data_IF_735597094081
#
_entry.id   IF_735597094081
#
_cell.length_a   1.000
_cell.length_b   1.000
_cell.length_c   1.000
_cell.angle_alpha   90.00
_cell.angle_beta   90.00
_cell.angle_gamma   90.00
#
_symmetry.space_group_name_H-M   'P 1'
#
loop_
_entity.id
_entity.type
_entity.pdbx_description
1 polymer ?
#
# COMPACT_ATOMS: atom_id res chain seq x y z
N UNK A 1 20.91 16.02 5.44
CA UNK A 1 19.82 15.89 5.16
C UNK A 1 18.81 14.38 4.96
N UNK A 2 19.31 14.00 3.67
CA UNK A 2 18.49 12.52 3.37
C UNK A 2 19.02 11.59 4.64
N UNK A 3 20.32 11.23 4.55
CA UNK A 3 20.49 10.68 5.23
C UNK A 3 20.23 10.22 6.77
N UNK A 4 20.01 11.54 7.41
CA UNK A 4 19.70 11.44 8.82
C UNK A 4 18.33 10.91 9.26
N UNK A 5 17.48 11.42 7.92
CA UNK A 5 16.55 10.95 7.98
C UNK A 5 16.10 9.41 8.29
N UNK A 6 17.11 8.92 7.12
CA UNK A 6 16.46 7.50 7.17
C UNK A 6 17.13 6.99 8.29
N UNK A 7 18.48 7.31 9.12
CA UNK A 7 18.85 7.22 10.67
C UNK A 7 17.82 6.61 11.01
N UNK A 8 17.38 8.32 11.50
CA UNK A 8 16.01 8.33 12.50
C UNK A 8 15.15 7.33 12.41
N UNK A 9 14.70 7.37 11.35
CA UNK A 9 13.31 6.21 11.09
C UNK A 9 13.94 4.75 11.57
N UNK A 10 15.14 4.10 10.65
CA UNK A 10 15.72 3.14 11.39
C UNK A 10 15.90 2.48 13.07
N UNK A 11 16.02 3.99 13.27
CA UNK A 11 16.25 3.82 14.89
C UNK A 11 15.09 3.37 15.48
N UNK A 12 14.02 4.58 15.09
CA UNK A 12 13.02 4.64 15.68
C UNK A 12 11.85 2.83 15.53
N UNK A 13 11.74 2.35 14.26
CA UNK A 13 11.86 0.82 13.90
C UNK A 13 12.22 -0.21 14.84
N UNK A 14 13.84 0.31 14.76
CA UNK A 14 14.28 -0.83 15.85
C UNK A 14 13.63 -0.50 17.43
N UNK A 15 13.59 0.34 18.06
CA UNK A 15 12.91 0.75 18.80
C UNK A 15 11.44 -0.32 19.25
N UNK A 16 10.87 0.15 18.84
CA UNK A 16 9.36 -0.63 18.49
C UNK A 16 9.60 -1.83 18.22
N UNK A 17 10.61 -2.87 17.35
CA UNK A 17 10.68 -4.08 17.20
C UNK A 17 11.23 -4.37 18.83
N UNK A 18 11.72 -4.05 19.54
CA UNK A 18 12.67 -4.32 20.98
C UNK A 18 11.28 -4.16 21.87
N UNK A 19 10.15 -3.06 21.57
CA UNK A 19 9.21 -2.78 22.30
C UNK A 19 8.08 -3.93 22.64
N UNK A 20 8.14 -4.62 21.24
CA UNK A 20 6.93 -5.43 21.02
C UNK A 20 7.75 -6.81 21.14
N UNK A 21 8.81 -7.24 21.15
CA UNK A 21 9.18 -8.29 21.82
C UNK A 21 9.32 -8.62 23.31
N UNK A 22 9.96 -7.27 24.03
CA UNK A 22 9.44 -7.10 25.66
C UNK A 22 8.02 -7.45 26.16
N UNK A 23 6.95 -6.68 24.99
CA UNK A 23 5.43 -6.89 25.24
C UNK A 23 5.56 -8.46 25.01
N UNK A 24 5.46 -9.06 24.33
CA UNK A 24 5.27 -10.42 24.06
C UNK A 24 5.59 -11.54 25.33
N UNK A 25 6.98 -11.09 25.60
CA UNK A 25 7.98 -11.67 26.38
C UNK A 25 6.64 -11.52 27.52
N UNK A 26 6.71 -10.63 28.21
CA UNK A 26 5.66 -10.46 29.43
C UNK A 26 3.90 -11.15 29.07
N UNK A 27 3.39 -10.78 27.88
CA UNK A 27 2.72 -11.73 27.68
C UNK A 27 2.55 -12.67 27.74
N UNK A 28 3.52 -14.02 27.11
CA UNK A 28 3.80 -15.08 27.75
C UNK A 28 3.85 -15.37 28.76
N UNK A 29 4.94 -14.50 30.03
CA UNK A 29 4.70 -14.83 31.23
C UNK A 29 3.46 -14.72 31.97
N UNK A 30 2.39 -13.77 31.40
CA UNK A 30 1.17 -13.64 31.95
C UNK A 30 0.87 -14.71 31.78
N UNK A 31 0.59 -15.01 30.39
CA UNK A 31 -0.52 -16.22 30.12
C UNK A 31 -0.04 -17.88 30.73
N UNK A 32 0.96 -17.58 31.57
CA UNK A 32 1.63 -18.85 32.18
C UNK A 32 1.01 -18.48 33.24
N UNK A 33 1.08 -17.42 33.89
CA UNK A 33 0.72 -17.34 35.67
C UNK A 33 -0.21 -17.40 35.53
N UNK A 34 -1.23 -16.92 34.59
CA UNK A 34 -2.83 -17.00 34.68
C UNK A 34 -3.43 -18.45 34.44
N UNK A 35 -2.62 -19.56 33.47
CA UNK A 35 -2.90 -20.77 33.70
C UNK A 35 -2.26 -21.30 34.89
N UNK A 36 -1.74 -20.67 35.64
CA UNK A 36 -1.40 -21.29 36.82
C UNK A 36 -2.37 -20.74 37.90
N UNK A 37 -2.99 -20.08 37.83
CA UNK A 37 -3.80 -19.28 38.62
C UNK A 37 -5.31 -19.99 38.47
N UNK A 38 -5.62 -20.36 37.43
CA UNK A 38 -6.41 -21.10 37.10
C UNK A 38 -6.66 -22.57 37.86
N UNK A 39 -5.50 -22.79 37.98
CA UNK A 39 -5.40 -24.25 38.05
C UNK A 39 -5.41 -24.44 39.72
N UNK A 40 -5.02 -23.47 40.72
CA UNK A 40 -5.09 -23.11 41.64
C UNK A 40 -6.61 -22.48 42.41
N UNK A 41 -7.21 -22.14 41.24
CA UNK A 41 -8.35 -21.30 41.91
C UNK A 41 -9.50 -22.15 41.62
N UNK A 42 -9.29 -23.51 41.83
CA UNK A 42 -10.66 -23.80 42.16
C UNK A 42 -11.00 -24.58 43.25
N UNK A 43 -10.14 -24.19 44.30
CA UNK A 43 -10.23 -24.19 45.66
C UNK A 43 -10.27 -23.01 46.84
N UNK A 44 -10.96 -21.89 46.05
CA UNK A 44 -10.64 -20.86 46.72
C UNK A 44 -11.74 -19.84 46.04
N UNK A 45 -12.49 -19.46 47.00
CA UNK A 45 -13.98 -18.58 46.75
C UNK A 45 -13.07 -16.67 46.62
N UNK A 46 -12.21 -16.41 45.85
CA UNK A 46 -12.63 -14.97 45.24
C UNK A 46 -12.70 -15.07 43.60
N UNK A 47 -13.67 -15.20 43.12
CA UNK A 47 -13.92 -14.92 42.06
C UNK A 47 -14.56 -13.34 41.53
N UNK A 48 -13.12 -12.56 41.10
CA UNK A 48 -13.44 -11.38 41.16
C UNK A 48 -12.17 -10.92 40.01
N UNK A 49 -12.71 -9.62 39.40
CA UNK A 49 -11.92 -8.92 38.71
C UNK A 49 -10.55 -8.93 38.13
N UNK A 50 -9.91 -9.13 39.68
CA UNK A 50 -8.24 -9.33 40.00
C UNK A 50 -7.65 -9.97 38.81
N UNK A 51 -8.37 -11.48 38.19
CA UNK A 51 -7.77 -12.39 37.27
C UNK A 51 -7.09 -11.98 36.46
N UNK A 52 -7.55 -10.49 35.53
CA UNK A 52 -6.69 -10.26 34.52
C UNK A 52 -5.64 -8.72 34.27
N UNK A 53 -5.46 -8.81 35.78
CA UNK A 53 -4.19 -7.37 35.99
C UNK A 53 -2.98 -8.15 35.35
N UNK A 54 -2.33 -9.56 35.30
CA UNK A 54 -1.30 -9.98 34.70
C UNK A 54 -1.57 -9.73 33.25
N UNK A 55 -2.31 -9.35 32.84
CA UNK A 55 -2.46 -8.93 31.44
C UNK A 55 -2.63 -7.57 30.68
N UNK A 56 -3.13 -6.83 31.52
CA UNK A 56 -3.15 -5.36 31.16
C UNK A 56 -2.03 -4.87 31.10
N UNK A 57 -1.13 -5.10 31.74
CA UNK A 57 -0.10 -4.31 31.59
C UNK A 57 0.77 -4.63 30.13
N UNK A 58 0.88 -6.27 29.78
CA UNK A 58 1.72 -6.24 28.34
C UNK A 58 0.68 -5.98 27.12
N UNK A 59 -0.65 -5.84 27.46
CA UNK A 59 -1.78 -5.48 26.40
C UNK A 59 -1.71 -4.08 26.32
N UNK A 60 -1.64 -3.30 26.69
CA UNK A 60 -0.97 -1.88 27.15
C UNK A 60 0.03 -1.69 26.26
N UNK A 61 1.09 -2.46 26.39
CA UNK A 61 2.59 -2.45 25.92
C UNK A 61 2.64 -2.44 24.51
N UNK A 62 1.93 -3.63 24.51
CA UNK A 62 1.38 -4.28 23.13
C UNK A 62 1.05 -3.23 21.91
N UNK A 63 -0.45 -2.72 22.59
CA UNK A 63 -1.01 -1.17 21.72
C UNK A 63 -0.17 -0.14 21.53
N UNK A 64 0.50 0.17 22.84
CA UNK A 64 1.17 1.31 22.11
C UNK A 64 2.58 1.08 21.22
N UNK A 65 3.45 -0.12 21.60
CA UNK A 65 4.46 -0.57 20.82
C UNK A 65 3.98 -0.44 19.27
N UNK A 66 2.57 -1.22 18.72
CA UNK A 66 2.33 -0.98 17.26
C UNK A 66 1.76 -0.06 16.89
N UNK A 67 1.43 1.12 17.80
CA UNK A 67 1.21 2.69 17.83
C UNK A 67 2.54 3.46 17.60
N UNK A 68 3.27 2.86 17.71
CA UNK A 68 5.23 3.40 17.23
C UNK A 68 5.30 2.72 16.43
N UNK A 69 5.21 1.98 16.33
CA UNK A 69 5.49 0.53 14.49
C UNK A 69 5.02 1.66 13.36
N UNK A 70 3.43 1.92 13.46
CA UNK A 70 2.47 2.48 12.65
C UNK A 70 2.93 3.70 12.60
N UNK A 71 3.21 4.31 13.41
CA UNK A 71 3.43 5.93 13.66
C UNK A 71 4.13 6.54 12.55
N UNK A 72 5.74 6.03 12.36
CA UNK A 72 6.29 6.56 11.31
C UNK A 72 5.97 5.76 9.88
N UNK A 73 5.01 4.66 9.77
CA UNK A 73 4.68 4.32 8.64
C UNK A 73 3.88 5.25 8.00
N UNK A 74 2.76 5.76 8.60
CA UNK A 74 1.55 6.62 8.67
C UNK A 74 2.53 8.32 8.36
N UNK A 75 3.31 8.54 9.06
CA UNK A 75 3.43 10.12 8.97
C UNK A 75 4.62 10.27 7.53
N UNK A 76 5.27 9.29 7.17
CA UNK A 76 6.03 9.02 6.19
C UNK A 76 5.14 8.83 5.24
N UNK A 77 4.09 8.89 4.15
CA UNK A 77 3.09 8.66 3.27
C UNK A 77 4.25 7.51 2.73
N UNK A 78 3.50 5.46 3.36
CA UNK A 78 4.92 4.96 2.20
C UNK A 78 4.12 5.04 1.13
N UNK A 79 5.26 5.31 -0.34
CA UNK A 79 4.80 5.44 -1.88
C UNK A 79 4.85 4.31 -2.06
N UNK A 80 4.30 3.13 -1.54
CA UNK A 80 3.84 1.77 -1.68
C UNK A 80 2.86 0.83 -1.04
N UNK A 81 2.39 1.30 0.03
CA UNK A 81 1.37 0.42 0.75
C UNK A 81 -0.20 0.89 1.30
N UNK A 82 0.30 2.48 1.09
CA UNK A 82 -1.77 3.14 1.21
C UNK A 82 -2.35 2.92 0.31
N UNK A 83 -1.75 2.46 -1.08
CA UNK A 83 -2.98 2.60 -2.04
C UNK A 83 -4.10 1.76 -2.14
N UNK A 84 -4.23 0.35 -1.30
CA UNK A 84 -4.91 -0.43 -1.42
C UNK A 84 -6.45 -0.14 -0.75
N UNK A 85 -6.00 0.62 0.66
CA UNK A 85 -7.47 1.09 1.35
C UNK A 85 -7.92 2.55 1.71
N UNK A 86 -7.05 3.31 1.05
CA UNK A 86 -7.18 4.75 1.11
C UNK A 86 -7.99 4.95 -0.26
N UNK A 87 -8.03 3.92 -1.19
CA UNK A 87 -8.33 5.02 -2.98
C UNK A 87 -9.90 4.23 -2.88
N UNK A 88 -10.91 3.56 -2.27
CA UNK A 88 -11.94 3.01 -2.25
C UNK A 88 -13.14 4.69 -0.97
N UNK A 89 -12.58 5.57 -0.25
CA UNK A 89 -12.99 6.12 0.11
C UNK A 89 -12.51 7.95 -0.06
N UNK A 90 -11.64 7.77 -0.62
CA UNK A 90 -11.32 9.54 -1.45
C UNK A 90 -11.63 9.74 -2.77
N UNK A 91 -12.68 8.59 -3.64
CA UNK A 91 -12.96 8.70 -4.62
C UNK A 91 -14.27 9.56 -4.72
N UNK A 92 -15.00 10.24 -3.76
CA UNK A 92 -15.96 11.21 -3.98
C UNK A 92 -15.78 12.65 -3.94
N UNK A 93 -14.31 13.17 -3.40
CA UNK A 93 -14.79 14.15 -3.30
C UNK A 93 -13.40 14.98 -4.01
N UNK A 94 -12.96 14.65 -4.83
CA UNK A 94 -11.91 14.95 -5.60
C UNK A 94 -11.92 15.38 -6.80
N UNK A 95 -13.38 15.73 -7.41
CA UNK A 95 -13.54 16.26 -9.21
C UNK A 95 -13.76 17.73 -8.88
N UNK A 96 -13.15 18.27 -8.42
CA UNK A 96 -12.92 20.17 -8.51
C UNK A 96 -11.34 20.37 -8.65
N UNK A 97 -10.61 20.83 -9.18
CA UNK A 97 -9.79 21.88 -9.71
C UNK A 97 -8.60 21.17 -9.95
N UNK A 98 -7.60 21.16 -10.71
CA UNK A 98 -6.22 21.38 -10.70
C UNK A 98 -5.70 21.16 -12.39
N UNK A 99 -5.64 22.09 -13.22
CA UNK A 99 -5.24 21.97 -14.68
C UNK A 99 -4.03 22.50 -14.54
N UNK A 100 -3.37 21.60 -15.79
CA UNK A 100 -2.08 22.05 -16.54
C UNK A 100 -1.29 20.89 -16.64
N UNK A 101 -1.46 20.68 -18.11
CA UNK A 101 -0.40 21.21 -19.15
C UNK A 101 -1.14 21.11 -20.44
N UNK A 102 -1.40 22.28 -21.25
CA UNK A 102 -1.95 21.47 -22.72
C UNK A 102 -1.10 21.32 -23.62
N UNK A 103 -1.58 20.64 -24.19
CA UNK A 103 -1.51 19.72 -25.96
C UNK A 103 -1.34 18.26 -25.65
N UNK A 104 -0.96 17.29 -24.34
CA UNK A 104 -0.62 16.48 -24.41
C UNK A 104 -1.87 15.36 -24.53
N UNK A 105 -3.14 16.32 -24.06
CA UNK A 105 -4.55 15.76 -23.61
C UNK A 105 -5.28 15.52 -24.86
N UNK A 106 -4.63 16.80 -25.55
CA UNK A 106 -5.57 16.83 -27.32
C UNK A 106 -4.61 15.91 -28.36
N UNK A 107 -3.80 15.38 -28.05
CA UNK A 107 -3.30 14.09 -28.76
C UNK A 107 -3.78 12.91 -28.29
N UNK A 108 -3.72 12.53 -26.96
CA UNK A 108 -4.45 11.53 -26.97
C UNK A 108 -5.94 11.14 -27.00
N UNK A 109 -6.58 12.81 -27.20
CA UNK A 109 -7.91 12.50 -27.32
C UNK A 109 -8.25 12.51 -28.71
N UNK A 110 -7.41 12.44 -29.64
CA UNK A 110 -7.46 12.52 -30.72
C UNK A 110 -7.02 10.99 -31.68
N UNK A 111 -5.91 10.50 -30.80
CA UNK A 111 -5.94 8.91 -31.27
C UNK A 111 -6.38 8.09 -30.15
N UNK A 112 -6.81 8.67 -29.24
CA UNK A 112 -8.19 7.23 -28.39
C UNK A 112 -9.52 7.10 -29.54
N UNK A 113 -9.57 8.54 -30.50
CA UNK A 113 -10.75 8.12 -31.48
C UNK A 113 -10.28 6.91 -32.60
N UNK A 114 -9.15 6.55 -32.66
CA UNK A 114 -8.39 5.82 -33.93
C UNK A 114 -8.28 4.52 -33.64
N UNK A 115 -8.06 4.17 -31.65
CA UNK A 115 -8.13 3.08 -31.26
C UNK A 115 -9.37 1.92 -31.24
N UNK A 116 -9.48 0.96 -31.49
CA UNK A 116 -10.48 -0.08 -31.43
C UNK A 116 -10.55 0.27 -29.97
N UNK A 117 -12.01 -0.27 -29.44
CA UNK A 117 -12.06 0.11 -28.20
C UNK A 117 -11.70 -0.84 -27.24
N UNK A 118 -11.08 -1.49 -27.19
CA UNK A 118 -10.19 -2.93 -26.18
C UNK A 118 -9.17 -1.54 -25.74
N UNK A 119 -8.34 -1.52 -26.75
CA UNK A 119 -7.57 -0.69 -26.91
C UNK A 119 -7.09 0.91 -26.19
N UNK A 120 -8.58 1.19 -26.41
CA UNK A 120 -8.99 3.07 -25.64
C UNK A 120 -8.64 3.16 -24.43
N UNK A 121 -9.78 1.40 -23.91
CA UNK A 121 -9.90 1.32 -22.47
C UNK A 121 -8.43 1.59 -21.34
N UNK A 122 -7.76 0.29 -22.64
CA UNK A 122 -6.16 0.06 -21.88
C UNK A 122 -5.67 1.74 -21.61
N UNK A 123 -5.35 2.20 -22.74
CA UNK A 123 -4.89 3.77 -22.59
C UNK A 123 -5.64 4.70 -22.11
N UNK A 124 -6.87 4.84 -21.59
CA UNK A 124 -7.52 5.80 -20.92
C UNK A 124 -7.31 5.63 -19.48
N UNK A 125 -6.91 3.86 -19.18
CA UNK A 125 -6.79 3.57 -18.17
C UNK A 125 -5.65 3.87 -17.50
N UNK A 126 -4.81 3.83 -18.21
CA UNK A 126 -3.22 4.25 -17.66
C UNK A 126 -3.21 5.62 -18.05
N UNK A 127 -3.81 6.30 -18.82
CA UNK A 127 -3.97 8.15 -18.53
C UNK A 127 -4.63 8.46 -17.38
N UNK A 128 -6.05 7.94 -16.96
CA UNK A 128 -6.52 8.08 -16.00
C UNK A 128 -5.46 7.33 -14.41
N UNK A 129 -5.16 6.88 -14.52
CA UNK A 129 -3.77 6.38 -13.58
C UNK A 129 -2.30 7.20 -13.28
N UNK A 130 -2.40 8.48 -14.09
CA UNK A 130 -1.29 9.42 -13.46
C UNK A 130 -0.01 8.70 -14.76
N UNK A 131 -0.09 8.03 -15.71
CA UNK A 131 0.78 7.83 -16.70
C UNK A 131 1.90 6.50 -16.46
N UNK A 132 1.76 6.05 -15.61
CA UNK A 132 2.77 4.72 -15.16
C UNK A 132 1.66 3.67 -14.20
N UNK A 133 1.44 2.56 -14.66
CA UNK A 133 1.08 1.60 -14.26
C UNK A 133 1.46 0.37 -14.54
N UNK A 134 1.44 -0.55 -13.43
CA UNK A 134 1.98 -2.19 -13.58
C UNK A 134 0.40 -2.83 -14.80
N UNK A 135 1.30 -3.65 -15.11
CA UNK A 135 0.29 -4.48 -16.21
C UNK A 135 -0.56 -5.31 -15.27
N UNK A 136 0.10 -5.58 -14.37
CA UNK A 136 -1.31 -6.93 -13.20
C UNK A 136 -2.55 -5.66 -12.91
N UNK A 137 -1.99 -4.81 -12.00
CA UNK A 137 -3.29 -3.62 -12.26
C UNK A 137 -4.46 -3.72 -13.63
N UNK A 138 -3.63 -3.32 -14.73
CA UNK A 138 -4.83 -3.18 -15.86
C UNK A 138 -5.32 -4.76 -15.91
N UNK A 139 -4.82 -5.95 -15.76
CA UNK A 139 -5.00 -6.72 -15.83
C UNK A 139 -6.72 -7.22 -14.89
N UNK A 140 -6.34 -6.89 -13.55
CA UNK A 140 -7.09 -6.89 -12.40
C UNK A 140 -8.66 -5.79 -12.66
N UNK A 141 -8.01 -4.66 -13.34
CA UNK A 141 -9.11 -3.47 -13.21
C UNK A 141 -10.17 -3.73 -14.20
N UNK A 142 -9.43 -4.27 -15.25
CA UNK A 142 -9.98 -4.34 -16.84
C UNK A 142 -10.56 -5.50 -16.57
N UNK A 143 -10.27 -6.68 -15.74
CA UNK A 143 -11.04 -7.81 -15.40
C UNK A 143 -10.17 -8.89 -17.09
N UNK A 144 -9.25 -8.02 -17.69
CA UNK A 144 -8.38 -8.35 -18.30
C UNK A 144 -7.84 -10.29 -18.09
N UNK A 145 -7.53 -11.06 -19.32
CA UNK A 145 -6.62 -12.07 -19.51
C UNK A 145 -5.42 -11.94 -19.82
N UNK A 146 -4.43 -12.55 -18.38
CA UNK A 146 -2.99 -11.83 -19.01
C UNK A 146 -2.47 -11.91 -20.42
N UNK A 147 -2.93 -12.84 -21.25
CA UNK A 147 -2.79 -13.01 -22.77
C UNK A 147 -3.43 -11.78 -23.79
N UNK A 148 -4.65 -11.50 -22.98
CA UNK A 148 -5.58 -10.19 -23.80
C UNK A 148 -4.19 -8.91 -22.85
N UNK A 149 -4.01 -8.56 -22.18
CA UNK A 149 -3.64 -7.74 -21.19
C UNK A 149 -2.45 -7.33 -22.27
N UNK A 150 -1.55 -8.57 -22.06
CA UNK A 150 -0.46 -8.36 -23.04
C UNK A 150 -0.37 -8.09 -24.64
N UNK A 151 -1.40 -8.77 -25.34
CA UNK A 151 -1.41 -8.31 -26.65
C UNK A 151 -1.90 -7.08 -26.66
N UNK A 152 -2.74 -6.92 -25.81
CA UNK A 152 -3.30 -4.60 -26.19
C UNK A 152 -2.00 -4.18 -25.66
N UNK A 153 -1.28 -4.42 -24.80
CA UNK A 153 0.17 -3.35 -24.35
C UNK A 153 1.06 -3.75 -25.47
N UNK A 154 1.31 -4.36 -25.86
CA UNK A 154 2.11 -4.70 -27.08
C UNK A 154 1.71 -4.03 -28.19
N UNK A 155 0.44 -3.76 -28.53
CA UNK A 155 -0.13 -3.38 -29.73
C UNK A 155 0.28 -1.65 -29.19
N UNK A 156 0.12 -1.40 -28.39
CA UNK A 156 -0.20 0.11 -27.94
C UNK A 156 1.57 0.25 -27.72
N UNK A 157 2.96 -0.68 -27.46
CA UNK A 157 3.57 -0.04 -27.38
C UNK A 157 4.07 -0.42 -29.29
N UNK A 158 3.78 -1.25 -29.92
CA UNK A 158 4.09 -0.80 -31.33
C UNK A 158 4.04 0.46 -32.09
N UNK A 159 2.52 0.97 -31.62
CA UNK A 159 2.47 2.11 -32.02
C UNK A 159 3.08 3.45 -31.17
N UNK A 160 3.59 2.70 -30.08
CA UNK A 160 4.63 3.67 -29.74
C UNK A 160 3.77 4.70 -28.68
N UNK A 161 3.16 4.37 -28.24
CA UNK A 161 1.88 5.29 -27.23
C UNK A 161 2.44 4.96 -25.90
N UNK A 162 3.00 3.99 -25.58
CA UNK A 162 3.34 2.96 -24.86
C UNK A 162 4.52 2.28 -24.10
N UNK A 163 4.92 2.80 -23.28
CA UNK A 163 6.88 2.17 -23.16
C UNK A 163 6.49 0.80 -22.04
N UNK A 164 7.06 -0.36 -22.39
CA UNK A 164 6.64 -1.24 -21.09
C UNK A 164 8.53 -1.65 -20.75
N UNK A 165 8.62 -1.56 -19.07
CA UNK A 165 9.36 -1.86 -18.51
C UNK A 165 10.10 -2.66 -17.33
N UNK A 166 10.59 -2.98 -17.37
CA UNK A 166 11.03 -4.57 -16.33
C UNK A 166 11.46 -3.81 -15.25
N UNK A 167 10.69 -3.74 -14.21
CA UNK A 167 11.87 -3.27 -12.66
C UNK A 167 11.03 -4.65 -11.70
N UNK A 168 11.84 -4.64 -10.83
CA UNK A 168 11.94 -6.04 -9.87
C UNK A 168 11.39 -7.03 -10.06
N UNK A 169 10.84 -7.84 -11.49
CA UNK A 169 10.52 -8.84 -11.79
C UNK A 169 8.78 -8.43 -12.24
N UNK A 170 8.72 -7.07 -12.70
CA UNK A 170 7.28 -6.88 -13.02
C UNK A 170 7.64 -5.86 -13.87
N UNK A 171 6.67 -6.00 -15.07
CA UNK A 171 6.24 -5.02 -15.94
C UNK A 171 5.53 -3.94 -15.65
N UNK A 172 5.73 -2.99 -16.02
CA UNK A 172 5.39 -1.16 -15.51
C UNK A 172 5.14 -0.69 -17.11
N UNK A 173 4.02 -0.05 -17.33
CA UNK A 173 3.70 0.28 -18.71
C UNK A 173 3.45 1.77 -18.26
N UNK A 174 4.06 2.18 -19.17
CA UNK A 174 4.21 4.11 -18.77
C UNK A 174 3.72 4.69 -20.15
N UNK A 175 3.14 5.80 -20.03
CA UNK A 175 2.75 6.47 -21.58
C UNK A 175 4.18 7.40 -21.73
N UNK A 176 3.98 6.87 -23.47
CA UNK A 176 5.77 7.54 -23.79
C UNK A 176 5.36 8.97 -24.20
N UNK A 177 6.52 9.94 -23.12
CA UNK A 177 6.12 11.51 -22.88
C UNK A 177 6.77 11.73 -24.53
N UNK A 178 5.81 12.49 -25.40
CA UNK A 178 6.94 12.73 -26.84
C UNK A 178 7.67 13.93 -26.46
N UNK A 179 7.68 14.69 -25.84
CA UNK A 179 8.00 16.01 -24.79
C UNK A 179 9.58 15.91 -24.32
N UNK A 180 10.44 14.76 -24.72
CA UNK A 180 11.31 14.25 -24.02
C UNK A 180 12.86 13.99 -25.58
N UNK A 181 12.82 15.05 -26.01
CA UNK A 181 13.37 15.04 -26.87
C UNK A 181 14.31 16.28 -27.83
N UNK A 182 14.70 17.04 -26.76
CA UNK A 182 15.93 17.60 -27.21
C UNK A 182 16.85 18.36 -25.69
#
# INVERSE_FOLDING_TARGET
MSNERSLLRNVLIIIGIIILGVSAYLLYGAIIMVNYMAYYHCMGMMCGMMMYYPLFLPVALLTVGVMMIITPIILIKPDGFSQGLSYEIGQRDAVESGSMTGNSDDYYGRVLKLLPKAEREVLEYVIRSGGEIFQYQIMRDLGLSKVQAWRIVHRLEEKGLLEVVKVKGRNIVRLKDFNKTN
#
